data_IF_030981586187
#
_entry.id   IF_030981586187
#
_cell.length_a   1.000
_cell.length_b   1.000
_cell.length_c   1.000
_cell.angle_alpha   90.00
_cell.angle_beta   90.00
_cell.angle_gamma   90.00
#
_symmetry.space_group_name_H-M   'P 1'
#
loop_
_entity.id
_entity.type
_entity.pdbx_description
1 polymer ?
#
# COMPACT_ATOMS: atom_id res chain seq x y z
N UNK A 1 -5.93 14.32 5.13
CA UNK A 1 -5.16 13.19 6.08
C UNK A 1 -3.32 13.39 5.56
N UNK A 2 -2.41 12.59 6.73
CA UNK A 2 -1.26 12.21 6.27
C UNK A 2 -1.00 10.67 6.14
N UNK A 3 0.15 10.55 5.61
CA UNK A 3 0.48 8.96 5.51
C UNK A 3 -0.14 7.98 6.81
N UNK A 4 0.63 8.87 7.72
CA UNK A 4 0.74 7.87 9.33
C UNK A 4 -1.19 7.80 9.79
N UNK A 5 -1.60 8.81 9.06
CA UNK A 5 -3.27 8.35 9.80
C UNK A 5 -3.49 7.53 8.47
N UNK A 6 -3.06 7.69 7.57
CA UNK A 6 -3.79 6.30 6.61
C UNK A 6 -3.50 5.14 6.72
N UNK A 7 -2.04 4.95 7.10
CA UNK A 7 -1.33 3.78 7.53
C UNK A 7 -2.27 3.09 8.61
N UNK A 8 -1.92 3.84 9.67
CA UNK A 8 -2.86 3.77 11.23
C UNK A 8 -4.56 3.26 10.85
N UNK A 9 -5.05 4.11 9.83
CA UNK A 9 -6.52 3.97 9.83
C UNK A 9 -6.46 2.42 8.53
N UNK A 10 -5.48 1.88 7.83
CA UNK A 10 -5.48 0.76 7.31
C UNK A 10 -5.46 -0.35 8.08
N UNK A 11 -4.28 -0.17 8.91
CA UNK A 11 -4.02 -0.95 10.18
C UNK A 11 -5.21 -1.98 11.17
N UNK A 12 -5.64 -0.52 11.36
CA UNK A 12 -6.84 -0.57 12.47
C UNK A 12 -8.07 -1.54 11.54
N UNK A 13 -8.50 -1.27 10.09
CA UNK A 13 -9.65 -1.57 9.82
C UNK A 13 -9.19 -2.93 9.04
N UNK A 14 -8.06 -3.37 8.13
CA UNK A 14 -8.11 -4.82 8.24
C UNK A 14 -7.70 -5.87 8.94
N UNK A 15 -7.18 -5.25 9.88
CA UNK A 15 -7.15 -5.94 11.59
C UNK A 15 -5.78 -6.74 10.90
N UNK A 16 -5.45 -7.61 12.07
CA UNK A 16 -4.22 -8.33 12.64
C UNK A 16 -3.74 -8.69 11.15
N UNK A 17 -4.36 -9.44 10.14
CA UNK A 17 -3.97 -10.12 9.00
C UNK A 17 -3.20 -9.52 7.85
N UNK A 18 -2.87 -8.48 8.73
CA UNK A 18 -1.92 -7.52 7.70
C UNK A 18 -0.98 -6.36 8.48
N UNK A 19 0.28 -6.57 7.62
CA UNK A 19 1.24 -5.07 8.60
C UNK A 19 1.22 -4.41 7.39
N UNK A 20 1.28 -2.86 7.95
CA UNK A 20 1.63 -1.89 7.99
C UNK A 20 3.15 -1.35 7.92
N UNK A 21 3.49 -0.92 6.70
CA UNK A 21 4.88 -0.10 6.86
C UNK A 21 5.07 0.93 5.83
N UNK A 22 5.75 1.87 6.71
CA UNK A 22 6.07 2.95 5.78
C UNK A 22 7.83 2.78 5.32
N UNK A 23 7.74 2.62 4.29
CA UNK A 23 9.34 2.75 3.63
C UNK A 23 9.31 3.51 2.94
N UNK A 24 10.87 3.78 3.14
CA UNK A 24 11.56 5.45 2.46
C UNK A 24 12.67 4.57 1.85
N UNK A 25 12.79 4.67 0.58
CA UNK A 25 14.24 5.14 -0.01
C UNK A 25 14.35 4.01 -1.21
N UNK A 26 13.07 3.20 -1.55
CA UNK A 26 13.11 2.85 -3.17
C UNK A 26 12.43 3.29 -4.67
N UNK A 27 11.38 4.51 -3.63
CA UNK A 27 10.56 4.99 -4.86
C UNK A 27 10.84 6.75 -4.16
N UNK A 28 10.57 7.72 -4.84
CA UNK A 28 9.99 9.06 -4.48
C UNK A 28 9.25 9.31 -3.63
N UNK A 29 9.28 9.76 -2.63
CA UNK A 29 8.39 9.40 -0.99
C UNK A 29 7.53 8.62 -0.68
N UNK A 30 6.99 8.95 0.64
CA UNK A 30 6.99 7.75 1.55
C UNK A 30 5.79 6.74 0.98
N UNK A 31 6.04 5.48 0.93
CA UNK A 31 5.36 4.33 0.81
C UNK A 31 4.50 4.09 1.60
N UNK A 32 3.14 3.36 1.93
CA UNK A 32 2.83 2.36 2.76
C UNK A 32 2.59 0.86 2.16
N UNK A 33 3.34 0.51 2.25
CA UNK A 33 3.60 -1.34 1.73
C UNK A 33 2.38 -1.96 2.83
N UNK A 34 1.48 -2.83 2.40
CA UNK A 34 0.03 -3.41 2.76
C UNK A 34 0.51 -5.00 2.34
N UNK A 35 0.44 -5.66 3.71
CA UNK A 35 0.81 -6.98 3.69
C UNK A 35 0.37 -8.10 4.45
N UNK A 36 0.08 -9.60 4.02
CA UNK A 36 -0.15 -10.30 5.20
C UNK A 36 1.37 -10.81 5.93
N UNK A 37 1.45 -11.25 7.05
CA UNK A 37 2.29 -11.45 8.27
C UNK A 37 2.40 -12.76 7.42
N UNK A 38 4.45 -12.79 6.85
CA UNK A 38 5.08 -13.26 6.10
C UNK A 38 4.44 -13.80 4.47
N UNK A 39 4.04 -12.92 4.01
CA UNK A 39 2.84 -13.26 3.16
C UNK A 39 3.33 -12.47 1.87
N UNK A 40 2.96 -13.03 0.65
CA UNK A 40 3.30 -12.43 -0.38
C UNK A 40 1.67 -12.86 -1.23
N UNK A 41 0.90 -11.80 -1.65
CA UNK A 41 1.73 -10.42 -2.39
C UNK A 41 1.45 -9.55 -1.36
N UNK A 42 1.89 -8.34 -1.82
CA UNK A 42 2.00 -7.01 -0.76
C UNK A 42 1.49 -6.21 -1.61
N UNK A 43 -0.01 -4.71 -1.49
CA UNK A 43 0.36 -3.36 -2.24
C UNK A 43 1.11 -2.82 -1.71
N UNK A 44 1.69 -2.02 -2.47
CA UNK A 44 2.49 -0.73 -1.98
C UNK A 44 1.62 0.63 -2.63
N UNK A 45 1.05 1.29 -1.62
CA UNK A 45 0.37 2.87 -1.05
C UNK A 45 1.17 3.56 -1.75
N UNK A 46 1.06 4.45 -3.08
CA UNK A 46 2.06 5.35 -2.95
C UNK A 46 1.79 7.06 -2.95
N UNK A 47 2.37 8.16 -2.50
CA UNK A 47 1.61 9.24 -2.55
C UNK A 47 2.22 10.36 -3.42
N UNK A 48 1.91 11.01 -4.45
CA UNK A 48 2.09 11.80 -5.16
C UNK A 48 2.34 13.54 -4.69
N UNK A 49 3.90 13.74 -3.77
CA UNK A 49 3.99 15.27 -3.18
C UNK A 49 3.75 16.38 -3.73
N UNK A 50 2.99 16.38 -5.05
CA UNK A 50 2.59 17.42 -5.85
C UNK A 50 1.34 17.29 -5.95
N UNK A 51 0.88 16.39 -5.61
CA UNK A 51 -0.54 16.10 -6.00
C UNK A 51 -1.39 15.30 -4.80
N UNK A 52 -1.93 15.47 -4.08
CA UNK A 52 -2.93 14.83 -2.69
C UNK A 52 -3.97 14.74 -2.56
N UNK A 53 -4.67 15.01 -4.03
CA UNK A 53 -5.82 14.28 -4.36
C UNK A 53 -6.18 12.71 -4.72
N UNK A 54 -4.95 11.85 -4.42
CA UNK A 54 -5.04 10.85 -4.89
C UNK A 54 -4.05 9.77 -4.37
N UNK A 55 -4.26 8.35 -4.57
CA UNK A 55 -3.73 7.53 -3.95
C UNK A 55 -3.15 6.51 -5.11
N UNK A 56 -1.92 6.10 -5.37
CA UNK A 56 -1.79 5.07 -6.66
C UNK A 56 -1.10 3.38 -5.64
N UNK A 57 -2.16 2.90 -6.21
CA UNK A 57 -1.40 1.72 -5.57
C UNK A 57 -0.90 0.29 -7.26
N UNK A 58 -0.07 0.13 -6.08
CA UNK A 58 0.67 -1.31 -7.26
C UNK A 58 0.26 -2.35 -6.27
N UNK A 59 -0.22 -3.81 -7.08
CA UNK A 59 0.02 -5.19 -6.07
C UNK A 59 1.34 -5.94 -6.73
N UNK A 60 1.94 -5.87 -5.60
CA UNK A 60 3.07 -6.86 -6.22
C UNK A 60 3.41 -7.95 -5.23
N UNK A 61 3.90 -9.11 -5.89
CA UNK A 61 4.37 -10.33 -5.74
C UNK A 61 6.07 -10.44 -5.26
N UNK A 62 6.03 -10.98 -3.62
CA UNK A 62 7.57 -10.76 -3.65
C UNK A 62 7.82 -12.39 -3.81
N UNK A 63 9.09 -12.29 -4.85
CA UNK A 63 9.58 -13.56 -4.85
C UNK A 63 10.31 -13.75 -3.63
N UNK A 64 10.47 -14.88 -2.88
CA UNK A 64 11.69 -14.62 -2.19
C UNK A 64 13.62 -14.62 -2.38
N UNK A 65 13.98 -14.54 -1.19
CA UNK A 65 15.74 -13.93 -1.90
C UNK A 65 16.05 -14.33 -2.94
N UNK A 66 16.30 -13.91 -4.02
CA UNK A 66 16.76 -14.01 -5.55
C UNK A 66 18.27 -14.51 -4.99
N UNK A 67 18.71 -15.12 -5.79
CA UNK A 67 20.17 -15.67 -5.68
C UNK A 67 21.07 -14.41 -5.52
N UNK A 68 20.76 -13.16 -6.29
CA UNK A 68 21.60 -11.80 -6.03
C UNK A 68 21.43 -11.23 -4.61
N UNK A 69 20.63 -11.38 -3.90
CA UNK A 69 20.72 -11.14 -2.62
C UNK A 69 19.46 -9.90 -2.18
N UNK A 70 18.86 -9.62 -3.45
CA UNK A 70 17.48 -8.55 -3.49
C UNK A 70 16.19 -9.17 -3.33
N UNK A 71 15.33 -8.54 -3.26
CA UNK A 71 13.92 -8.98 -3.67
C UNK A 71 13.61 -9.23 -4.89
N UNK A 72 13.34 -9.90 -5.70
CA UNK A 72 12.74 -10.08 -6.56
C UNK A 72 11.48 -9.98 -6.80
N UNK A 73 10.95 -8.63 -6.49
CA UNK A 73 9.60 -8.32 -6.94
C UNK A 73 8.70 -7.87 -8.14
N UNK A 74 7.67 -8.75 -8.78
CA UNK A 74 7.32 -8.37 -9.53
C UNK A 74 5.83 -7.98 -9.92
N UNK A 75 5.56 -6.86 -10.38
CA UNK A 75 4.32 -6.19 -10.17
C UNK A 75 2.98 -7.29 -11.00
N UNK A 76 2.41 -7.16 -10.25
CA UNK A 76 0.73 -8.57 -10.52
C UNK A 76 -0.34 -7.75 -11.36
N UNK A 77 -0.09 -6.61 -10.35
CA UNK A 77 -1.56 -5.46 -11.06
C UNK A 77 -0.78 -3.74 -10.61
N UNK A 78 -0.70 -2.96 -11.83
CA UNK A 78 -0.05 -1.59 -11.83
C UNK A 78 -1.35 -0.83 -12.22
N UNK A 79 -1.18 0.47 -11.42
CA UNK A 79 -2.18 1.67 -12.11
C UNK A 79 -3.62 2.05 -11.22
N UNK A 80 -3.62 1.12 -9.96
CA UNK A 80 -4.69 1.45 -9.35
C UNK A 80 -4.31 2.64 -8.77
N UNK A 81 -5.52 3.41 -8.97
CA UNK A 81 -5.80 4.61 -8.75
C UNK A 81 -6.94 4.96 -7.89
N UNK A 82 -6.98 5.59 -6.25
CA UNK A 82 -8.01 5.71 -5.97
C UNK A 82 -7.86 7.28 -5.56
N UNK A 83 -8.78 8.05 -5.40
CA UNK A 83 -9.14 9.68 -5.89
C UNK A 83 -9.61 10.01 -3.99
N UNK A 84 -9.22 10.93 -3.42
CA UNK A 84 -9.14 11.62 -2.60
C UNK A 84 -9.94 12.94 -2.82
N UNK A 85 -11.27 13.09 -2.30
CA UNK A 85 -12.60 14.03 -2.06
C UNK A 85 -12.27 14.67 -1.80
N UNK A 86 -11.60 14.34 -0.53
CA UNK A 86 -11.85 15.84 0.99
C UNK A 86 -10.50 15.05 2.00
N UNK A 87 -10.47 15.95 2.88
CA UNK A 87 -9.18 15.77 3.72
C UNK A 87 -9.60 14.36 4.86
N UNK A 88 -10.32 14.01 4.79
CA UNK A 88 -11.39 12.98 5.94
C UNK A 88 -11.61 11.73 4.64
N UNK A 89 -11.34 11.75 3.41
CA UNK A 89 -12.01 10.74 2.72
C UNK A 89 -12.16 9.15 3.57
N UNK A 90 -12.55 8.85 4.34
CA UNK A 90 -12.61 7.54 4.69
C UNK A 90 -13.29 6.47 3.65
N UNK A 91 -14.22 6.66 3.07
CA UNK A 91 -14.81 6.05 1.88
C UNK A 91 -13.90 5.16 1.01
N UNK A 92 -12.60 6.30 0.41
CA UNK A 92 -11.77 5.45 -0.37
C UNK A 92 -10.92 4.62 0.93
N UNK A 93 -10.94 5.37 1.83
CA UNK A 93 -9.57 4.35 2.42
C UNK A 93 -10.74 2.60 2.49
N UNK A 94 -11.78 3.08 3.09
CA UNK A 94 -12.43 1.82 2.89
C UNK A 94 -12.71 0.94 1.58
N UNK A 95 -12.64 1.58 0.67
CA UNK A 95 -12.15 1.00 -0.45
C UNK A 95 -10.77 -0.12 -0.44
N UNK A 96 -9.86 1.13 -0.61
CA UNK A 96 -8.54 0.64 -0.23
C UNK A 96 -8.13 -0.79 0.78
N UNK A 97 -8.80 -1.00 1.93
CA UNK A 97 -9.16 -1.89 2.94
C UNK A 97 -9.84 -3.17 2.19
N UNK A 98 -10.84 -2.89 1.39
CA UNK A 98 -11.78 -3.60 0.79
C UNK A 98 -11.25 -4.76 -0.36
N UNK A 99 -10.04 -3.71 -0.56
CA UNK A 99 -9.49 -4.19 -2.04
C UNK A 99 -7.96 -4.86 -1.39
N UNK A 100 -7.51 -4.21 -0.43
CA UNK A 100 -6.36 -5.45 0.65
C UNK A 100 -6.80 -6.59 1.01
N UNK A 101 -8.14 -6.46 1.49
CA UNK A 101 -8.75 -8.05 2.21
C UNK A 101 -8.84 -9.17 0.83
N UNK A 102 -9.61 -8.76 0.01
CA UNK A 102 -9.66 -9.78 -1.27
C UNK A 102 -8.13 -10.33 -1.98
N UNK A 103 -7.48 -9.20 -2.25
CA UNK A 103 -6.11 -9.54 -3.08
C UNK A 103 -4.85 -9.84 -2.33
N UNK A 104 -4.64 -9.96 -1.05
CA UNK A 104 -3.45 -9.83 -0.71
C UNK A 104 -3.81 -11.54 0.48
#
# INVERSE_FOLDING_TARGET
>A
MNIYQISTYIFNHTGHLVETSICNGIYSDDTIEVRKVNGSPYLALSFDPTDDSFILGTLWYRHGYGENGGFDDEPLEEGLCWSLDDEDDTDTLDEICRYADQNL
#
